data_IF_098099697322
#
_entry.id   IF_098099697322
#
_cell.length_a   1.000
_cell.length_b   1.000
_cell.length_c   1.000
_cell.angle_alpha   90.00
_cell.angle_beta   90.00
_cell.angle_gamma   90.00
#
_symmetry.space_group_name_H-M   'P 1'
#
loop_
_entity.id
_entity.type
_entity.pdbx_description
1 polymer ?
#
# COMPACT_ATOMS: atom_id res chain seq x y z
N UNK A 1 51.29 74.04 -30.11
CA UNK A 1 50.55 73.95 -28.78
C UNK A 1 49.54 72.46 -28.80
N UNK A 2 50.34 71.73 -27.94
CA UNK A 2 49.39 70.24 -27.56
C UNK A 2 49.62 69.52 -28.56
N UNK A 3 50.36 68.11 -28.82
CA UNK A 3 50.50 67.24 -29.05
C UNK A 3 49.57 66.39 -27.99
N UNK A 4 49.22 65.39 -28.75
CA UNK A 4 47.97 64.35 -27.95
C UNK A 4 48.51 63.12 -28.21
N UNK A 5 48.73 62.77 -26.77
CA UNK A 5 49.38 61.07 -26.77
C UNK A 5 48.66 59.90 -26.79
N UNK A 6 49.17 59.26 -27.43
CA UNK A 6 48.39 57.62 -27.43
C UNK A 6 47.76 57.24 -25.89
N UNK A 7 46.73 56.11 -26.30
CA UNK A 7 46.40 55.49 -25.22
C UNK A 7 45.94 54.37 -25.58
N UNK A 8 46.49 53.06 -25.52
CA UNK A 8 46.69 51.76 -25.59
C UNK A 8 45.31 51.06 -25.54
N UNK A 9 44.59 50.26 -26.32
CA UNK A 9 43.53 49.39 -26.52
C UNK A 9 43.65 48.24 -26.06
N UNK A 10 42.52 47.84 -24.31
CA UNK A 10 42.70 46.56 -23.48
C UNK A 10 42.19 45.31 -24.32
N UNK A 11 42.52 44.68 -24.77
CA UNK A 11 41.87 43.54 -25.26
C UNK A 11 41.11 42.43 -23.95
N UNK A 12 39.68 42.65 -23.28
CA UNK A 12 39.52 41.74 -22.54
C UNK A 12 39.09 40.59 -23.30
N UNK A 13 40.65 39.21 -23.05
CA UNK A 13 39.60 37.74 -23.37
C UNK A 13 38.85 37.26 -22.27
N UNK A 14 37.48 37.16 -22.66
CA UNK A 14 36.89 36.26 -21.99
C UNK A 14 37.13 34.39 -22.17
N UNK A 15 37.54 34.33 -20.68
CA UNK A 15 37.94 32.79 -20.76
C UNK A 15 36.84 32.13 -20.47
N UNK A 16 35.82 31.24 -20.95
CA UNK A 16 35.15 30.38 -20.74
C UNK A 16 35.38 29.51 -19.79
N UNK A 17 35.34 29.26 -18.42
CA UNK A 17 35.81 27.94 -17.87
C UNK A 17 34.48 27.07 -17.79
N UNK A 18 34.63 26.21 -18.47
CA UNK A 18 34.10 24.61 -18.57
C UNK A 18 33.90 24.44 -17.31
N UNK A 19 33.45 24.48 -16.30
CA UNK A 19 33.14 23.88 -14.63
C UNK A 19 32.02 22.27 -15.13
N UNK A 20 32.94 21.35 -15.18
CA UNK A 20 31.93 20.25 -15.19
C UNK A 20 31.52 19.98 -14.12
N UNK A 21 30.18 20.55 -13.44
CA UNK A 21 29.25 20.11 -12.84
C UNK A 21 29.07 18.45 -12.50
N UNK A 22 30.00 18.09 -11.35
CA UNK A 22 29.96 17.00 -11.29
C UNK A 22 28.23 16.22 -10.78
N UNK A 23 27.28 15.76 -11.53
CA UNK A 23 26.22 15.39 -11.09
C UNK A 23 26.70 14.29 -9.88
N UNK A 24 26.59 14.64 -9.12
CA UNK A 24 26.48 13.13 -7.98
C UNK A 24 25.00 12.87 -7.97
N UNK A 25 25.12 11.63 -8.25
CA UNK A 25 23.73 10.79 -8.47
C UNK A 25 23.38 11.12 -6.83
N UNK A 26 22.01 11.45 -6.56
CA UNK A 26 21.53 11.17 -5.20
C UNK A 26 21.74 9.91 -4.55
N UNK A 27 22.27 10.03 -3.33
CA UNK A 27 21.91 8.72 -2.89
C UNK A 27 20.66 7.70 -2.47
N UNK A 28 20.81 6.71 -3.29
CA UNK A 28 19.70 6.05 -3.33
C UNK A 28 18.48 6.24 -1.64
N UNK A 29 17.62 6.43 -1.64
CA UNK A 29 16.80 6.78 -0.23
C UNK A 29 16.56 5.47 0.18
N UNK A 30 16.57 5.02 1.50
CA UNK A 30 16.10 4.30 2.74
C UNK A 30 15.56 5.52 3.70
N UNK A 31 14.05 4.81 4.17
CA UNK A 31 13.11 5.49 5.25
C UNK A 31 14.29 4.94 6.51
N UNK A 32 14.56 5.74 7.58
CA UNK A 32 14.72 5.43 8.65
C UNK A 32 13.80 4.65 9.53
N UNK A 33 14.61 3.45 10.13
CA UNK A 33 13.62 2.49 10.60
C UNK A 33 12.44 3.76 11.37
N UNK A 34 10.95 2.66 11.73
CA UNK A 34 10.40 3.06 12.32
C UNK A 34 9.39 4.87 12.01
N UNK A 35 10.46 5.26 10.86
CA UNK A 35 9.93 6.76 10.59
C UNK A 35 8.50 6.56 9.66
N UNK A 36 7.89 7.54 9.17
CA UNK A 36 6.55 7.81 8.01
C UNK A 36 7.46 8.41 6.91
N UNK A 37 7.92 7.37 6.16
CA UNK A 37 8.43 8.16 4.96
C UNK A 37 7.53 9.09 3.85
N UNK A 38 7.63 9.88 3.16
CA UNK A 38 7.29 10.66 2.15
C UNK A 38 7.02 9.93 1.06
N UNK A 39 5.91 9.92 0.55
CA UNK A 39 5.40 9.12 -0.19
C UNK A 39 5.72 9.46 -1.77
N UNK A 40 6.26 10.58 -2.15
CA UNK A 40 6.92 11.29 -3.22
C UNK A 40 8.31 10.61 -3.45
N UNK A 41 9.12 9.76 -2.65
CA UNK A 41 10.14 9.65 -2.46
C UNK A 41 10.19 7.95 -2.84
N UNK A 42 8.80 7.11 -2.22
CA UNK A 42 8.70 5.90 -3.12
C UNK A 42 8.82 5.41 -4.96
N UNK A 43 9.24 4.35 -4.69
CA UNK A 43 8.57 4.19 -6.09
C UNK A 43 7.65 3.37 -6.41
N UNK A 44 6.72 3.66 -7.79
CA UNK A 44 5.64 2.87 -7.80
C UNK A 44 5.64 2.03 -8.84
N UNK A 45 4.70 0.79 -8.78
CA UNK A 45 4.89 -0.14 -9.53
C UNK A 45 3.45 -0.55 -9.48
N UNK A 46 2.68 -1.46 -10.39
CA UNK A 46 1.59 -2.46 -10.44
C UNK A 46 1.77 -3.78 -10.86
N UNK A 47 1.42 -4.58 -10.20
CA UNK A 47 1.37 -6.47 -10.66
C UNK A 47 0.11 -7.12 -9.83
N UNK A 48 -0.20 -8.39 -10.21
CA UNK A 48 -0.63 -9.46 -9.86
C UNK A 48 -0.46 -10.23 -8.36
N UNK A 49 -1.28 -9.82 -7.10
CA UNK A 49 -0.92 -10.41 -6.37
C UNK A 49 -1.29 -11.97 -6.83
N UNK A 50 0.05 -12.84 -6.44
CA UNK A 50 0.51 -14.03 -6.59
C UNK A 50 0.44 -15.18 -5.16
N UNK A 51 0.82 -14.62 -4.19
CA UNK A 51 1.06 -15.11 -2.76
C UNK A 51 1.04 -13.95 -1.72
N UNK A 52 0.43 -14.58 -0.61
CA UNK A 52 0.24 -13.93 0.46
C UNK A 52 0.91 -14.29 1.94
N UNK A 53 1.35 -13.98 2.46
CA UNK A 53 1.75 -14.57 4.33
C UNK A 53 1.39 -13.09 5.11
N UNK A 54 -0.16 -13.28 5.07
CA UNK A 54 -0.83 -12.28 5.87
C UNK A 54 -0.08 -11.93 7.36
N UNK A 55 0.60 -12.68 7.89
CA UNK A 55 0.20 -12.72 9.51
C UNK A 55 2.19 -12.01 9.33
N UNK A 56 2.44 -12.37 8.35
CA UNK A 56 4.03 -11.57 8.29
C UNK A 56 4.03 -9.74 7.71
N UNK A 57 2.85 -10.41 7.21
CA UNK A 57 2.65 -8.46 6.17
C UNK A 57 3.39 -8.40 5.08
N UNK A 58 3.70 -9.74 4.33
CA UNK A 58 4.47 -9.89 3.21
C UNK A 58 3.47 -10.75 2.35
N UNK A 59 3.79 -10.73 0.92
CA UNK A 59 3.68 -11.78 -0.10
C UNK A 59 4.40 -11.32 -1.53
N UNK A 60 3.86 -11.55 -2.60
CA UNK A 60 4.20 -11.73 -3.96
C UNK A 60 3.84 -11.41 -5.17
N UNK A 61 4.46 -10.12 -5.80
CA UNK A 61 3.29 -9.97 -6.86
C UNK A 61 3.75 -9.93 -7.83
N UNK A 62 3.70 -10.74 -8.72
CA UNK A 62 3.83 -10.56 -10.95
C UNK A 62 3.79 -9.02 -11.30
N UNK A 63 5.17 -8.53 -11.36
CA UNK A 63 5.15 -6.99 -11.23
C UNK A 63 4.88 -6.58 -12.85
N UNK A 64 4.35 -5.84 -13.64
CA UNK A 64 3.73 -5.54 -15.12
C UNK A 64 5.75 -5.52 -15.48
N UNK A 65 6.21 -5.67 -16.89
CA UNK A 65 7.02 -5.39 -17.61
C UNK A 65 6.45 -5.28 -19.16
N UNK A 66 7.38 -4.39 -19.62
CA UNK A 66 7.11 -4.49 -21.11
C UNK A 66 7.25 -5.97 -21.87
N UNK A 67 7.57 -7.31 -21.75
CA UNK A 67 7.35 -8.04 -21.98
C UNK A 67 6.33 -8.90 -21.61
N UNK A 68 6.21 -9.89 -21.37
CA UNK A 68 5.36 -11.42 -21.74
C UNK A 68 5.09 -11.49 -19.99
N UNK A 69 3.82 -11.06 -19.54
CA UNK A 69 3.38 -10.66 -18.16
C UNK A 69 3.49 -12.26 -17.32
N UNK A 70 3.34 -13.40 -17.89
CA UNK A 70 2.69 -14.49 -17.68
C UNK A 70 4.20 -15.04 -17.10
N UNK A 71 5.37 -14.60 -18.13
CA UNK A 71 6.42 -15.26 -17.74
C UNK A 71 7.07 -14.80 -16.45
N UNK A 72 7.07 -13.35 -15.70
CA UNK A 72 7.34 -12.74 -14.65
C UNK A 72 7.13 -13.81 -13.40
N UNK A 73 8.19 -13.93 -12.94
CA UNK A 73 8.31 -14.54 -11.59
C UNK A 73 7.81 -13.30 -10.33
N UNK A 74 7.49 -13.90 -9.84
CA UNK A 74 6.72 -13.26 -8.64
C UNK A 74 8.08 -12.92 -7.64
N UNK A 75 7.40 -11.43 -7.40
CA UNK A 75 8.72 -9.84 -6.98
C UNK A 75 7.86 -10.38 -5.37
N UNK A 76 8.83 -11.16 -4.77
CA UNK A 76 8.15 -10.69 -2.71
C UNK A 76 8.63 -9.19 -2.51
N UNK A 77 7.49 -8.76 -2.23
CA UNK A 77 7.17 -7.89 -0.87
C UNK A 77 7.03 -7.79 0.45
N UNK A 78 7.65 -7.03 1.33
CA UNK A 78 6.97 -6.78 2.76
C UNK A 78 6.64 -5.62 3.11
N UNK A 79 5.37 -5.73 3.96
CA UNK A 79 4.89 -4.31 4.63
C UNK A 79 5.67 -3.44 5.44
N UNK A 80 5.80 -2.08 5.23
CA UNK A 80 6.64 -1.31 6.52
C UNK A 80 5.30 -1.32 7.54
N UNK A 81 5.79 -0.98 8.81
CA UNK A 81 5.16 -1.51 10.33
C UNK A 81 4.02 -0.34 10.13
N UNK A 82 4.21 0.87 9.40
CA UNK A 82 2.95 1.76 9.25
C UNK A 82 2.40 1.86 7.63
N UNK A 83 2.44 0.46 7.03
CA UNK A 83 1.93 0.38 5.27
C UNK A 83 0.77 -0.02 5.75
N UNK A 84 -0.60 0.74 4.57
CA UNK A 84 -1.79 0.57 4.30
C UNK A 84 -2.00 0.03 3.19
N UNK A 85 -3.15 -0.86 3.22
CA UNK A 85 -3.55 -1.85 2.27
C UNK A 85 -5.05 -1.07 2.40
N UNK A 86 -5.30 -0.99 0.73
CA UNK A 86 -6.73 -0.67 0.47
C UNK A 86 -7.37 -1.71 -0.46
N UNK A 87 -8.61 -2.00 -0.07
CA UNK A 87 -9.40 -2.51 -1.01
C UNK A 87 -10.60 -2.07 -1.45
N UNK A 88 -11.08 -2.12 -2.53
CA UNK A 88 -12.35 -1.51 -2.65
C UNK A 88 -13.04 -0.13 -2.34
N UNK A 89 -11.86 0.87 -2.24
CA UNK A 89 -12.09 1.91 -2.03
C UNK A 89 -11.60 2.15 -0.10
N UNK A 90 -11.59 0.71 0.47
CA UNK A 90 -11.91 1.23 1.99
C UNK A 90 -10.13 0.38 2.61
N UNK A 91 -10.03 1.00 3.88
CA UNK A 91 -9.11 0.42 4.93
C UNK A 91 -9.18 -1.47 4.61
N UNK A 92 -7.80 -2.16 4.83
CA UNK A 92 -7.85 -3.99 4.59
C UNK A 92 -6.76 -4.38 4.95
N UNK A 93 -6.31 -5.64 5.47
CA UNK A 93 -5.37 -6.29 5.67
C UNK A 93 -5.06 -7.28 4.58
N UNK A 94 -4.27 -7.85 4.61
CA UNK A 94 -3.30 -8.63 2.73
C UNK A 94 -4.56 -9.86 2.81
N UNK A 95 -5.27 -10.54 3.87
CA UNK A 95 -6.24 -11.29 3.96
C UNK A 95 -7.06 -11.42 3.37
N UNK A 96 -7.64 -9.72 2.97
CA UNK A 96 -9.04 -9.47 2.43
C UNK A 96 -8.81 -9.54 0.96
N UNK A 97 -7.51 -9.38 0.40
CA UNK A 97 -6.78 -8.89 -1.05
C UNK A 97 -7.10 -10.35 -1.17
N UNK A 98 -8.19 -10.61 -2.59
CA UNK A 98 -8.20 -12.39 -3.57
C UNK A 98 -6.85 -11.97 -4.26
N UNK A 99 -6.28 -13.15 -4.52
CA UNK A 99 -5.21 -13.83 -5.17
C UNK A 99 -5.64 -13.33 -6.81
N UNK A 100 -5.02 -13.29 -7.23
CA UNK A 100 -5.11 -12.43 -9.05
C UNK A 100 -5.22 -10.82 -8.82
N UNK A 101 -5.17 -10.32 -7.98
CA UNK A 101 -6.06 -9.15 -7.77
C UNK A 101 -5.25 -8.23 -8.24
N UNK A 102 -4.91 -7.05 -9.13
CA UNK A 102 -4.03 -6.07 -9.68
C UNK A 102 -3.64 -5.17 -8.86
N UNK A 103 -2.64 -5.19 -8.14
CA UNK A 103 -2.42 -4.13 -7.06
C UNK A 103 -1.28 -3.07 -7.21
N UNK A 104 -1.51 -1.47 -7.27
CA UNK A 104 -0.93 -0.53 -7.17
C UNK A 104 -0.02 -0.41 -5.86
N UNK A 105 1.39 -0.13 -6.01
CA UNK A 105 2.30 -0.19 -5.36
C UNK A 105 3.22 1.30 -5.03
N UNK A 106 3.42 1.46 -3.84
CA UNK A 106 4.59 2.65 -3.45
C UNK A 106 5.17 1.55 -2.62
N UNK A 107 6.35 1.46 -2.64
CA UNK A 107 7.64 0.88 -2.02
C UNK A 107 8.93 1.67 -1.85
N UNK A 108 9.68 1.14 -0.80
CA UNK A 108 10.86 1.52 -0.68
C UNK A 108 12.31 0.41 -0.87
N UNK A 109 13.11 0.89 -1.35
CA UNK A 109 14.34 -0.05 -0.61
C UNK A 109 14.05 -0.07 1.22
N UNK A 110 14.93 -1.16 1.60
CA UNK A 110 14.73 -1.69 2.61
C UNK A 110 15.23 -0.85 4.14
N UNK A 111 14.21 -0.79 5.11
CA UNK A 111 15.05 0.37 6.00
C UNK A 111 16.04 0.09 6.72
N UNK A 112 16.12 -1.63 6.89
CA UNK A 112 17.34 -1.99 7.67
C UNK A 112 17.62 -3.28 6.69
N UNK A 113 18.64 -3.59 5.42
CA UNK A 113 18.65 -4.45 4.64
C UNK A 113 19.30 -6.17 5.67
N UNK A 114 19.93 -5.57 6.79
CA UNK A 114 19.98 -6.89 7.24
C UNK A 114 18.84 -7.63 7.90
N UNK A 115 17.87 -7.17 8.43
CA UNK A 115 16.47 -7.93 8.72
C UNK A 115 15.45 -7.94 8.02
N UNK A 116 15.64 -7.73 6.65
CA UNK A 116 14.56 -8.01 5.60
C UNK A 116 14.58 -9.22 5.55
N UNK A 117 12.78 -9.30 5.62
CA UNK A 117 12.14 -10.43 5.15
C UNK A 117 11.77 -10.74 3.82
N UNK A 118 12.41 -10.37 2.80
CA UNK A 118 11.83 -10.48 1.67
C UNK A 118 13.48 -10.27 0.84
N UNK A 119 13.72 -10.65 -0.05
CA UNK A 119 15.14 -10.80 -0.83
C UNK A 119 15.57 -9.53 -1.06
N UNK A 120 17.07 -8.46 -0.26
CA UNK A 120 17.68 -7.09 -0.82
C UNK A 120 18.02 -7.34 -2.22
N UNK A 121 17.59 -6.58 -2.96
CA UNK A 121 17.98 -6.48 -4.50
C UNK A 121 19.15 -5.40 -5.03
N UNK A 122 20.11 -5.31 -5.88
CA UNK A 122 21.07 -4.45 -5.80
C UNK A 122 20.26 -3.53 -6.16
N UNK A 123 20.30 -1.65 -6.34
CA UNK A 123 19.32 -0.73 -6.38
C UNK A 123 19.22 -0.68 -7.77
N UNK A 124 19.81 -0.81 -8.68
CA UNK A 124 19.92 -0.95 -10.29
C UNK A 124 18.70 -1.49 -10.74
N UNK A 125 18.22 -2.80 -9.78
CA UNK A 125 17.88 -3.83 -10.44
C UNK A 125 15.85 -3.17 -11.42
N UNK A 126 15.16 -1.74 -11.07
CA UNK A 126 14.29 -2.05 -11.43
C UNK A 126 14.63 -1.34 -12.79
N UNK A 127 16.21 -0.74 -13.24
CA UNK A 127 16.45 -0.78 -14.57
C UNK A 127 16.93 -2.09 -15.33
N UNK A 128 17.03 -3.12 -14.56
CA UNK A 128 17.57 -4.56 -15.85
C UNK A 128 16.83 -5.03 -16.63
N UNK A 129 17.29 -5.36 -17.78
CA UNK A 129 16.16 -6.63 -18.37
C UNK A 129 16.39 -7.91 -17.61
N UNK A 130 15.35 -8.49 -17.46
CA UNK A 130 15.12 -9.76 -16.86
C UNK A 130 15.52 -10.83 -18.54
N UNK A 131 15.13 -10.13 -19.52
CA UNK A 131 15.63 -10.51 -20.89
C UNK A 131 14.53 -10.13 -21.91
N UNK A 132 14.68 -10.56 -23.27
CA UNK A 132 13.89 -10.58 -24.67
C UNK A 132 12.83 -10.19 -23.99
N UNK A 133 12.11 -11.71 -23.17
CA UNK A 133 10.73 -12.26 -23.58
C UNK A 133 9.79 -11.39 -22.28
N UNK A 134 11.09 -11.22 -21.39
CA UNK A 134 9.97 -10.24 -19.78
C UNK A 134 10.36 -8.94 -19.61
N UNK A 135 11.40 -8.27 -20.37
CA UNK A 135 11.58 -6.65 -20.36
C UNK A 135 11.90 -6.62 -19.21
N UNK A 136 12.23 -5.11 -18.95
CA UNK A 136 12.67 -4.55 -17.55
C UNK A 136 11.74 -4.42 -16.63
N UNK A 137 12.37 -3.77 -15.35
CA UNK A 137 11.71 -3.05 -14.16
C UNK A 137 10.51 -4.01 -13.26
N UNK A 138 10.78 -5.57 -13.43
CA UNK A 138 9.55 -6.19 -13.23
C UNK A 138 10.35 -7.00 -11.62
N UNK A 139 11.36 -6.31 -11.10
CA UNK A 139 12.23 -6.51 -10.13
C UNK A 139 12.75 -5.45 -9.45
N UNK A 140 12.23 -4.58 -9.23
CA UNK A 140 12.29 -3.33 -8.11
C UNK A 140 13.31 -3.45 -6.78
N UNK A 141 14.28 -2.82 -6.69
CA UNK A 141 14.87 -3.26 -5.42
C UNK A 141 13.99 -2.62 -4.16
N UNK A 142 13.21 -1.35 -4.56
CA UNK A 142 12.10 -1.28 -3.73
C UNK A 142 10.73 -2.51 -3.56
N UNK A 143 11.01 -3.05 -2.41
CA UNK A 143 9.85 -3.99 -2.16
C UNK A 143 9.56 -3.92 -0.48
N UNK A 144 10.36 -2.81 -0.08
CA UNK A 144 9.28 -2.64 1.38
C UNK A 144 7.90 -1.29 1.88
N UNK A 145 7.03 -1.71 1.05
CA UNK A 145 5.74 -0.83 0.93
C UNK A 145 5.19 -0.33 1.96
N UNK A 146 5.09 1.12 1.45
CA UNK A 146 4.31 1.99 2.24
C UNK A 146 2.79 1.65 2.22
N UNK A 147 2.25 2.11 0.57
CA UNK A 147 1.10 2.00 -0.02
C UNK A 147 0.69 0.43 -0.71
N UNK A 148 -0.14 -0.20 -0.61
CA UNK A 148 -0.93 -1.11 -1.68
C UNK A 148 -1.98 -1.03 -1.97
N UNK A 149 -2.61 -1.17 -3.00
CA UNK A 149 -4.25 -0.56 -3.45
C UNK A 149 -4.21 -1.12 -4.46
N UNK A 150 -5.75 -1.43 -4.45
CA UNK A 150 -6.66 -2.19 -5.74
C UNK A 150 -6.73 -0.76 -6.77
N UNK A 151 -7.66 -1.18 -7.89
CA UNK A 151 -7.55 -0.51 -8.89
C UNK A 151 -8.47 0.75 -8.33
N UNK A 152 -9.77 0.65 -7.81
CA UNK A 152 -10.88 1.30 -6.99
C UNK A 152 -10.58 2.11 -6.06
N UNK A 153 -9.49 1.80 -5.16
CA UNK A 153 -8.91 2.60 -4.01
C UNK A 153 -7.60 3.51 -4.75
N UNK A 154 -7.39 3.27 -5.60
CA UNK A 154 -6.30 3.91 -6.57
C UNK A 154 -7.33 5.31 -7.27
N UNK A 155 -8.01 5.07 -8.00
CA UNK A 155 -8.86 5.78 -8.46
C UNK A 155 -9.57 6.90 -7.34
N UNK A 156 -10.42 6.40 -6.17
CA UNK A 156 -10.72 6.94 -5.55
C UNK A 156 -9.64 7.77 -4.66
N UNK A 157 -8.50 7.51 -4.74
CA UNK A 157 -7.28 8.60 -3.95
C UNK A 157 -6.86 9.38 -4.98
N UNK A 158 -6.95 9.48 -6.37
CA UNK A 158 -6.21 9.87 -7.53
C UNK A 158 -7.48 10.70 -7.53
N UNK A 159 -8.51 10.51 -7.63
CA UNK A 159 -9.66 11.17 -8.33
C UNK A 159 -9.88 10.89 -9.63
N UNK A 160 -9.51 9.86 -10.26
CA UNK A 160 -9.58 8.64 -11.51
C UNK A 160 -10.53 8.54 -11.18
N UNK A 161 -11.10 8.02 -12.72
CA UNK A 161 -12.53 7.56 -13.36
C UNK A 161 -12.13 6.56 -14.24
N UNK A 162 -12.74 5.30 -14.53
CA UNK A 162 -12.61 4.66 -16.06
C UNK A 162 -14.12 5.21 -16.67
N UNK A 163 -13.51 5.13 -18.20
CA UNK A 163 -14.44 5.81 -19.03
C UNK A 163 -14.44 4.27 -20.26
N UNK A 164 -15.77 3.66 -19.92
CA UNK A 164 -15.68 2.85 -20.90
C UNK A 164 -16.25 3.33 -22.20
N UNK A 165 -15.74 3.05 -23.65
CA UNK A 165 -15.69 3.55 -25.02
C UNK A 165 -16.73 1.96 -25.44
N UNK A 166 -16.40 1.39 -25.76
CA UNK A 166 -16.62 0.18 -26.60
C UNK A 166 -16.88 -0.97 -26.21
N UNK A 167 -17.57 -1.72 -26.15
CA UNK A 167 -17.96 -3.15 -26.15
C UNK A 167 -17.85 -4.11 -27.09
N UNK A 168 -16.84 -5.41 -26.85
CA UNK A 168 -17.19 -6.09 -28.31
C UNK A 168 -17.03 -7.19 -27.00
N UNK A 169 -18.90 -8.05 -27.59
CA UNK A 169 -19.40 -9.24 -26.57
C UNK A 169 -19.44 -10.38 -27.74
N UNK A 170 -19.02 -11.80 -27.49
CA UNK A 170 -19.49 -12.71 -28.11
C UNK A 170 -19.66 -13.80 -26.97
N UNK A 171 -21.27 -14.11 -27.02
CA UNK A 171 -21.36 -15.55 -26.11
C UNK A 171 -21.37 -14.92 -24.34
N UNK A 172 -21.12 -13.76 -23.76
CA UNK A 172 -21.15 -12.96 -22.66
C UNK A 172 -19.52 -13.32 -22.11
N UNK A 173 -18.82 -13.57 -23.49
CA UNK A 173 -17.47 -12.93 -22.88
C UNK A 173 -16.87 -11.95 -24.26
N UNK A 174 -15.60 -11.36 -23.85
CA UNK A 174 -15.04 -10.09 -25.15
C UNK A 174 -14.30 -9.07 -24.56
N UNK A 175 -14.18 -8.27 -25.29
CA UNK A 175 -13.76 -7.33 -24.32
C UNK A 175 -14.27 -5.90 -24.35
N UNK A 176 -13.38 -4.94 -23.93
CA UNK A 176 -13.73 -3.57 -23.55
C UNK A 176 -12.30 -3.01 -23.95
N UNK A 177 -12.64 -1.37 -24.19
CA UNK A 177 -11.72 -0.59 -24.70
C UNK A 177 -12.50 0.27 -23.69
N UNK A 178 -11.38 0.97 -23.19
CA UNK A 178 -11.44 1.94 -21.65
C UNK A 178 -10.08 3.16 -21.69
N UNK A 179 -10.95 4.01 -21.19
CA UNK A 179 -9.54 5.15 -20.50
C UNK A 179 -9.88 5.23 -19.19
N UNK A 180 -9.10 5.33 -18.33
CA UNK A 180 -8.98 5.92 -17.37
C UNK A 180 -8.39 7.26 -17.38
N UNK A 181 -9.13 8.12 -16.86
CA UNK A 181 -9.25 9.60 -17.03
C UNK A 181 -8.94 10.20 -15.36
N UNK A 182 -8.35 11.19 -15.66
CA UNK A 182 -6.96 11.64 -14.09
C UNK A 182 -8.46 12.82 -13.72
N UNK A 183 -8.18 13.16 -13.41
CA UNK A 183 -9.03 14.31 -12.38
C UNK A 183 -9.29 15.51 -13.81
N UNK A 184 -10.19 16.44 -13.60
CA UNK A 184 -10.32 17.11 -14.47
C UNK A 184 -9.25 18.30 -14.30
N UNK A 185 -9.19 18.44 -13.85
CA UNK A 185 -7.67 19.25 -13.81
C UNK A 185 -6.14 18.97 -14.31
N UNK A 186 -6.48 17.88 -15.36
CA UNK A 186 -5.20 17.25 -15.89
C UNK A 186 -5.03 17.09 -16.99
N UNK A 187 -4.36 17.89 -18.33
CA UNK A 187 -4.32 17.65 -19.89
C UNK A 187 -3.91 16.86 -20.03
N UNK A 188 -3.15 15.61 -19.61
CA UNK A 188 -2.75 14.32 -20.23
C UNK A 188 -3.27 13.52 -21.20
N UNK A 189 -2.63 13.23 -22.36
CA UNK A 189 -3.60 12.61 -23.35
C UNK A 189 -3.42 10.88 -22.55
N UNK A 190 -4.61 10.49 -22.73
CA UNK A 190 -4.88 9.23 -22.00
C UNK A 190 -4.88 8.13 -22.81
N UNK A 191 -3.89 7.16 -23.63
CA UNK A 191 -4.16 6.18 -24.05
C UNK A 191 -5.29 5.37 -23.65
N UNK A 192 -6.24 4.71 -24.52
CA UNK A 192 -7.21 3.57 -24.40
C UNK A 192 -6.56 2.26 -23.86
N UNK A 193 -7.03 1.33 -22.88
CA UNK A 193 -6.46 0.39 -22.50
C UNK A 193 -7.79 -1.04 -23.28
N UNK A 194 -7.45 -1.92 -23.82
CA UNK A 194 -7.97 -2.73 -23.96
C UNK A 194 -8.01 -4.60 -23.08
N UNK A 195 -9.22 -3.97 -21.94
CA UNK A 195 -9.59 -4.90 -21.54
C UNK A 195 -10.32 -6.21 -21.94
N UNK A 196 -9.91 -7.17 -21.32
CA UNK A 196 -10.86 -8.35 -20.93
C UNK A 196 -12.29 -8.94 -20.07
N UNK A 197 -12.84 -9.20 -20.08
CA UNK A 197 -14.59 -10.01 -19.43
C UNK A 197 -14.92 -11.23 -19.44
N UNK A 198 -15.19 -11.88 -18.75
CA UNK A 198 -16.46 -13.11 -19.16
C UNK A 198 -17.12 -13.20 -18.71
N UNK A 199 -18.01 -14.20 -18.59
CA UNK A 199 -19.30 -14.63 -17.58
C UNK A 199 -19.13 -14.41 -16.08
N UNK A 200 -18.36 -14.57 -15.44
CA UNK A 200 -17.72 -14.28 -14.28
C UNK A 200 -17.40 -13.24 -14.04
N UNK A 201 -17.33 -12.23 -14.97
CA UNK A 201 -17.88 -10.74 -14.27
C UNK A 201 -18.39 -9.79 -13.57
N UNK A 202 -18.25 -9.63 -12.78
CA UNK A 202 -19.65 -9.21 -11.63
C UNK A 202 -19.62 -7.55 -11.87
N UNK A 203 -20.95 -7.28 -12.34
CA UNK A 203 -21.65 -5.60 -12.58
C UNK A 203 -22.78 -5.59 -11.40
N UNK A 204 -21.99 -4.34 -10.94
CA UNK A 204 -22.79 -3.80 -9.63
C UNK A 204 -23.23 -2.30 -10.04
N UNK A 205 -24.60 -2.47 -9.67
CA UNK A 205 -25.88 -1.12 -9.83
C UNK A 205 -26.66 -1.41 -9.00
N UNK A 206 -26.44 -0.45 -8.30
CA UNK A 206 -27.59 0.04 -6.97
C UNK A 206 -26.92 -1.03 -5.88
N UNK A 207 -27.59 -1.96 -5.80
CA UNK A 207 -27.34 -3.14 -4.35
C UNK A 207 -27.70 -4.62 -5.19
N UNK A 208 -27.88 -4.36 -6.51
CA UNK A 208 -27.80 -5.51 -7.33
C UNK A 208 -26.09 -5.95 -7.60
N UNK A 209 -26.55 -7.37 -7.83
CA UNK A 209 -25.25 -8.21 -8.28
C UNK A 209 -25.69 -8.97 -9.64
N UNK A 210 -25.12 -8.56 -10.81
CA UNK A 210 -25.30 -8.88 -12.22
C UNK A 210 -24.38 -9.34 -12.82
N UNK A 211 -24.71 -10.36 -13.93
CA UNK A 211 -24.03 -10.89 -15.26
C UNK A 211 -24.19 -10.00 -16.35
N UNK A 212 -22.92 -10.26 -17.02
CA UNK A 212 -23.31 -10.32 -18.23
C UNK A 212 -24.57 -10.57 -19.50
N UNK A 213 -24.73 -11.51 -18.89
CA UNK A 213 -26.37 -11.85 -19.63
C UNK A 213 -27.24 -11.16 -18.98
N UNK A 214 -27.43 -10.40 -17.66
CA UNK A 214 -28.57 -9.22 -17.44
C UNK A 214 -28.34 -8.37 -17.95
N UNK A 215 -27.27 -7.84 -18.70
CA UNK A 215 -27.12 -6.18 -19.24
C UNK A 215 -27.42 -6.69 -20.61
N UNK A 216 -27.40 -7.64 -21.37
CA UNK A 216 -27.88 -8.14 -22.50
C UNK A 216 -29.31 -8.42 -22.69
N UNK A 217 -30.08 -9.10 -21.62
CA UNK A 217 -31.32 -9.13 -21.36
C UNK A 217 -31.97 -8.16 -21.49
N UNK A 218 -31.56 -7.07 -20.59
CA UNK A 218 -31.97 -5.65 -20.94
C UNK A 218 -31.91 -4.69 -21.63
N UNK A 219 -30.88 -5.08 -22.53
CA UNK A 219 -30.75 -4.85 -24.24
C UNK A 219 -29.58 -3.53 -24.01
N UNK A 220 -28.85 -3.10 -22.72
CA UNK A 220 -27.41 -2.23 -22.55
C UNK A 220 -26.67 -2.98 -23.11
N UNK A 221 -26.43 -4.08 -23.64
CA UNK A 221 -24.78 -5.00 -24.57
C UNK A 221 -25.69 -5.74 -25.18
N UNK A 222 -24.66 -5.85 -26.21
CA UNK A 222 -24.88 -6.66 -27.41
C UNK A 222 -24.85 -8.05 -26.76
N UNK A 223 -25.84 -8.73 -27.56
CA UNK A 223 -25.23 -10.16 -27.20
C UNK A 223 -24.30 -10.91 -28.20
N UNK A 224 -24.11 -10.49 -29.42
CA UNK A 224 -22.81 -10.63 -30.35
C UNK A 224 -22.46 -9.62 -30.71
N UNK A 225 -20.64 -9.15 -31.51
CA UNK A 225 -20.57 -7.72 -31.90
C UNK A 225 -20.14 -6.83 -31.11
N UNK A 226 -20.17 -5.52 -31.81
CA UNK A 226 -19.57 -4.08 -31.12
C UNK A 226 -20.37 -3.48 -30.58
N UNK A 227 -20.50 -2.87 -29.62
CA UNK A 227 -21.50 -1.69 -29.59
C UNK A 227 -20.91 -0.32 -28.80
N UNK A 228 -20.76 0.94 -28.90
CA UNK A 228 -20.48 2.18 -28.15
C UNK A 228 -21.22 2.08 -26.79
N UNK A 229 -20.22 2.21 -25.83
CA UNK A 229 -20.63 2.71 -24.11
C UNK A 229 -20.48 3.92 -24.08
N UNK A 230 -20.42 4.91 -25.02
CA UNK A 230 -20.67 6.51 -24.70
C UNK A 230 -19.97 7.24 -23.62
N UNK A 231 -18.59 6.31 -23.15
CA UNK A 231 -17.54 7.00 -22.07
C UNK A 231 -18.48 6.70 -20.68
N UNK A 232 -18.83 6.05 -20.80
CA UNK A 232 -19.44 5.97 -19.18
C UNK A 232 -18.64 5.50 -18.42
N UNK A 233 -18.97 6.36 -16.73
CA UNK A 233 -18.06 6.44 -15.66
C UNK A 233 -18.84 5.28 -15.10
N UNK A 234 -17.26 4.57 -14.59
CA UNK A 234 -17.32 3.23 -13.76
C UNK A 234 -16.04 3.34 -12.71
N UNK A 235 -16.46 2.71 -11.98
CA UNK A 235 -14.64 1.12 -11.15
C UNK A 235 -14.75 0.39 -11.59
N UNK A 236 -13.45 -0.05 -11.87
CA UNK A 236 -12.97 -1.63 -12.09
C UNK A 236 -12.11 -2.11 -11.26
N UNK A 237 -12.90 -3.52 -10.98
CA UNK A 237 -12.03 -4.36 -10.12
C UNK A 237 -10.84 -5.12 -11.74
N UNK A 238 -9.56 -4.86 -11.58
CA UNK A 238 -8.79 -5.67 -12.08
C UNK A 238 -8.52 -6.67 -11.92
N UNK A 239 -7.66 -8.03 -12.82
CA UNK A 239 -7.11 -9.09 -12.15
C UNK A 239 -6.55 -9.25 -13.55
N UNK A 240 -5.54 -10.55 -12.93
CA UNK A 240 -5.14 -11.40 -14.59
C UNK A 240 -5.37 -12.58 -14.92
N UNK A 241 -6.05 -12.87 -16.01
CA UNK A 241 -6.56 -13.99 -16.77
C UNK A 241 -5.29 -14.48 -17.94
N UNK A 242 -5.18 -15.62 -18.03
CA UNK A 242 -4.78 -16.54 -19.37
C UNK A 242 -5.88 -15.63 -20.64
N UNK A 243 -4.94 -15.05 -22.10
CA UNK A 243 -6.14 -14.73 -22.56
C UNK A 243 -5.15 -15.50 -24.08
N UNK A 244 -6.34 -15.34 -24.60
CA UNK A 244 -5.71 -16.24 -26.43
C UNK A 244 -5.20 -15.28 -26.70
N UNK A 245 -4.88 -15.61 -28.50
CA UNK A 245 -4.29 -15.10 -29.40
C UNK A 245 -2.52 -14.58 -28.72
N UNK A 246 -1.94 -15.35 -28.32
CA UNK A 246 -1.03 -14.76 -28.14
C UNK A 246 -0.36 -12.94 -27.18
N UNK A 247 -1.87 -12.61 -26.83
CA UNK A 247 -1.43 -11.37 -25.96
C UNK A 247 -1.03 -11.73 -24.63
N UNK A 248 -0.09 -11.18 -24.65
CA UNK A 248 0.70 -11.52 -22.88
C UNK A 248 0.80 -10.41 -22.40
N UNK A 249 -0.19 -9.47 -22.08
CA UNK A 249 -0.24 -8.60 -21.07
C UNK A 249 -1.71 -8.15 -21.41
N UNK A 250 -2.54 -7.91 -20.60
CA UNK A 250 -3.83 -8.08 -21.03
C UNK A 250 -4.87 -8.38 -19.85
N UNK A 251 -5.39 -7.20 -18.98
CA UNK A 251 -5.44 -7.35 -17.55
C UNK A 251 -7.00 -7.90 -17.79
N UNK A 252 -7.77 -8.56 -16.81
CA UNK A 252 -9.42 -8.85 -16.68
C UNK A 252 -9.90 -8.20 -15.77
N UNK A 253 -10.95 -7.75 -16.29
CA UNK A 253 -12.26 -7.32 -15.35
C UNK A 253 -12.42 -7.91 -14.45
N UNK A 254 -12.60 -8.47 -13.12
CA UNK A 254 -13.78 -8.80 -12.32
C UNK A 254 -14.97 -8.49 -12.00
N UNK A 255 -14.57 -7.16 -11.31
CA UNK A 255 -16.03 -6.06 -11.39
C UNK A 255 -16.27 -4.92 -11.67
N UNK A 256 -17.40 -4.80 -12.10
CA UNK A 256 -17.65 -3.46 -12.67
C UNK A 256 -18.54 -2.79 -11.97
N UNK A 257 -18.70 -1.24 -11.05
CA UNK A 257 -19.21 -1.14 -10.40
C UNK A 257 -19.77 0.00 -11.39
N UNK A 258 -20.69 0.26 -11.89
CA UNK A 258 -21.49 1.20 -12.50
C UNK A 258 -22.04 2.47 -12.04
N UNK A 259 -22.41 2.54 -10.23
CA UNK A 259 -22.38 4.08 -9.56
C UNK A 259 -22.21 4.10 -8.58
N UNK A 260 -22.47 5.21 -7.70
CA UNK A 260 -21.98 5.49 -6.40
C UNK A 260 -21.86 4.44 -5.43
N UNK A 261 -23.41 4.32 -5.41
CA UNK A 261 -24.14 3.78 -4.62
C UNK A 261 -23.57 2.12 -4.90
N UNK A 262 -22.96 1.65 -5.76
CA UNK A 262 -22.97 0.16 -5.34
C UNK A 262 -21.53 0.27 -5.08
N UNK A 263 -20.72 1.08 -5.45
CA UNK A 263 -19.29 1.24 -4.80
C UNK A 263 -19.29 1.51 -3.15
N UNK A 264 -19.93 2.42 -2.74
CA UNK A 264 -20.45 3.00 -1.60
C UNK A 264 -20.66 1.43 -0.39
N UNK A 265 -21.07 0.69 -1.08
CA UNK A 265 -21.89 -0.61 -0.23
C UNK A 265 -20.75 -1.78 -0.59
N UNK A 266 -19.55 -1.56 -1.51
CA UNK A 266 -18.09 -2.71 -1.60
C UNK A 266 -17.27 -1.91 -0.66
N UNK A 267 -16.64 -0.70 -0.45
CA UNK A 267 -16.78 0.44 0.69
C UNK A 267 -16.95 0.02 2.07
N UNK A 268 -18.06 0.24 1.90
CA UNK A 268 -18.82 -0.06 3.64
C UNK A 268 -18.70 -1.29 4.10
N UNK A 269 -18.98 -2.61 3.00
CA UNK A 269 -18.54 -4.37 3.54
C UNK A 269 -16.96 -4.55 3.88
N UNK A 270 -15.95 -3.91 3.12
CA UNK A 270 -14.54 -4.01 3.64
C UNK A 270 -14.35 -3.18 5.01
N UNK A 271 -15.19 -1.86 5.06
CA UNK A 271 -14.31 -1.31 6.00
C UNK A 271 -15.42 -1.42 7.40
N UNK A 272 -15.99 -2.46 7.40
CA UNK A 272 -16.68 -3.19 8.71
C UNK A 272 -15.97 -4.37 8.93
N UNK A 273 -15.19 -5.42 8.31
CA UNK A 273 -14.61 -6.47 7.85
C UNK A 273 -12.86 -5.51 8.51
N UNK A 274 -12.32 -4.72 7.84
CA UNK A 274 -11.34 -4.01 8.58
C UNK A 274 -11.41 -3.79 10.03
N UNK A 275 -12.34 -2.79 10.84
CA UNK A 275 -12.69 -2.72 12.07
C UNK A 275 -12.60 -3.75 13.06
N UNK A 276 -13.41 -4.42 12.25
CA UNK A 276 -13.19 -5.83 13.27
C UNK A 276 -12.20 -6.57 13.07
N UNK A 277 -11.56 -6.53 12.43
CA UNK A 277 -10.02 -6.69 12.28
C UNK A 277 -8.87 -6.00 13.31
N UNK A 278 -8.82 -4.51 13.46
CA UNK A 278 -8.36 -3.96 14.30
C UNK A 278 -8.90 -3.88 15.53
N UNK A 279 -10.08 -4.18 15.48
CA UNK A 279 -10.65 -3.95 17.54
C UNK A 279 -10.12 -5.06 17.94
N UNK A 280 -10.12 -6.53 16.95
CA UNK A 280 -9.60 -7.72 17.59
C UNK A 280 -8.46 -7.70 17.51
N UNK A 281 -7.27 -6.96 17.12
CA UNK A 281 -5.63 -7.05 17.07
C UNK A 281 -5.19 -5.96 17.90
N UNK A 282 -6.05 -4.77 18.40
CA UNK A 282 -5.64 -3.38 18.73
C UNK A 282 -4.79 -2.06 17.40
N UNK A 283 -4.77 -1.51 18.16
CA UNK A 283 -4.60 -0.36 16.93
C UNK A 283 -3.36 -0.57 17.43
N UNK A 284 -2.12 -0.75 15.90
CA UNK A 284 -0.46 -0.07 16.05
C UNK A 284 -0.26 1.22 16.10
N UNK A 285 0.65 1.44 16.37
CA UNK A 285 1.43 2.74 17.12
C UNK A 285 3.11 2.67 17.04
N UNK A 286 3.77 4.05 17.23
CA UNK A 286 4.91 3.68 17.15
C UNK A 286 5.29 4.89 18.62
N UNK A 287 6.25 4.45 19.38
CA UNK A 287 6.36 5.46 20.83
C UNK A 287 7.47 6.00 20.19
N UNK A 288 6.81 7.26 20.45
CA UNK A 288 7.39 8.54 19.95
C UNK A 288 8.35 8.78 21.04
N UNK A 289 8.33 8.66 22.46
CA UNK A 289 9.09 8.87 23.84
C UNK A 289 8.74 8.03 24.91
N UNK A 290 9.36 8.07 26.25
CA UNK A 290 9.17 8.12 27.30
C UNK A 290 9.64 8.78 28.34
N UNK A 291 8.84 8.91 28.95
CA UNK A 291 9.04 9.56 30.59
C UNK A 291 9.00 8.57 31.58
N UNK A 292 10.46 7.90 32.24
CA UNK A 292 10.18 7.56 33.34
C UNK A 292 10.26 8.01 34.60
N UNK A 293 9.40 7.44 35.11
CA UNK A 293 8.96 7.72 36.97
C UNK A 293 10.07 6.19 37.60
N UNK A 294 9.38 6.66 38.74
CA UNK A 294 10.09 5.38 39.80
C UNK A 294 9.33 4.00 39.68
N UNK A 295 9.78 2.97 40.40
CA UNK A 295 9.14 1.93 40.77
C UNK A 295 8.43 1.12 38.80
N UNK A 296 8.88 1.53 37.73
CA UNK A 296 8.41 0.88 36.37
C UNK A 296 7.30 2.01 36.17
N UNK A 297 7.25 2.76 37.10
CA UNK A 297 6.28 4.26 36.33
C UNK A 297 6.88 4.41 35.07
N UNK A 298 6.03 4.79 34.24
CA UNK A 298 6.02 5.76 32.59
C UNK A 298 5.41 6.21 32.35
N UNK A 299 5.32 7.77 31.83
CA UNK A 299 4.17 8.01 30.51
C UNK A 299 4.95 7.90 29.49
N UNK A 300 3.96 6.84 28.40
CA UNK A 300 4.55 6.74 27.29
C UNK A 300 3.79 7.92 25.77
N UNK A 301 4.70 8.70 25.14
CA UNK A 301 3.89 9.10 24.27
C UNK A 301 3.42 8.54 22.98
N UNK A 302 2.73 8.15 22.01
CA UNK A 302 2.80 7.14 21.39
C UNK A 302 1.86 7.58 19.89
N UNK A 303 2.67 7.59 18.95
CA UNK A 303 1.86 8.09 17.62
C UNK A 303 0.82 6.84 16.77
N UNK A 304 -0.46 7.07 17.22
CA UNK A 304 -1.24 5.61 16.43
C UNK A 304 -1.18 5.60 14.63
N UNK A 305 -1.14 4.53 14.36
CA UNK A 305 -0.64 4.20 12.57
C UNK A 305 -2.32 4.88 11.87
N UNK A 306 -1.65 5.23 10.80
CA UNK A 306 -3.35 5.54 9.76
C UNK A 306 -3.23 4.94 9.24
N UNK A 307 -4.30 5.07 8.10
CA UNK A 307 -4.95 4.18 7.54
C UNK A 307 -6.28 3.35 7.66
N UNK A 308 -6.80 3.54 8.88
CA UNK A 308 -7.69 3.02 9.54
C UNK A 308 -8.81 3.87 9.81
N UNK A 309 -10.21 3.36 9.18
CA UNK A 309 -11.50 4.32 9.64
C UNK A 309 -11.54 5.47 11.00
N UNK A 310 -11.76 6.41 10.38
CA UNK A 310 -12.20 7.59 11.69
C UNK A 310 -12.92 7.22 12.93
N UNK A 311 -13.47 6.48 13.26
CA UNK A 311 -14.24 5.82 14.02
C UNK A 311 -13.95 4.79 15.48
N UNK A 312 -12.85 4.47 14.73
CA UNK A 312 -11.46 3.82 15.50
C UNK A 312 -10.84 4.37 16.20
N UNK A 313 -10.40 5.68 15.49
CA UNK A 313 -9.53 6.89 16.40
C UNK A 313 -10.39 7.03 17.58
N UNK A 314 -11.96 7.28 17.19
CA UNK A 314 -12.69 8.09 18.01
C UNK A 314 -12.51 7.20 19.30
N UNK A 315 -12.48 5.94 19.38
CA UNK A 315 -12.69 5.30 20.61
C UNK A 315 -11.25 5.55 21.70
N UNK A 316 -10.32 6.49 20.92
CA UNK A 316 -9.34 6.37 22.01
C UNK A 316 -9.49 8.33 22.51
N UNK A 317 -9.86 8.68 24.08
CA UNK A 317 -10.27 9.21 24.43
C UNK A 317 -9.27 9.56 25.98
N UNK A 318 -9.07 10.63 26.25
CA UNK A 318 -8.46 10.94 27.42
C UNK A 318 -9.51 10.34 28.75
N UNK A 319 -8.18 10.07 29.79
CA UNK A 319 -9.18 9.29 30.98
C UNK A 319 -9.55 8.16 30.94
N UNK A 320 -9.44 7.38 29.97
CA UNK A 320 -9.63 6.17 29.53
C UNK A 320 -8.88 4.94 29.90
N UNK A 321 -9.10 3.94 30.67
CA UNK A 321 -8.56 3.12 31.00
C UNK A 321 -7.96 2.33 29.37
N UNK A 322 -6.09 1.93 29.35
CA UNK A 322 -5.90 1.10 27.97
C UNK A 322 -4.90 -0.35 28.22
N UNK A 323 -4.66 -0.71 26.86
CA UNK A 323 -3.52 -1.59 27.40
C UNK A 323 -2.23 -1.62 26.23
N UNK A 324 -1.00 -1.75 26.41
CA UNK A 324 -0.25 -1.30 25.34
C UNK A 324 0.77 -2.57 25.52
N UNK A 325 1.02 -3.37 24.22
CA UNK A 325 1.81 -4.10 24.57
C UNK A 325 2.68 -4.36 23.22
N UNK A 326 4.10 -4.63 23.01
CA UNK A 326 5.29 -4.80 22.03
C UNK A 326 4.77 -5.61 20.95
N UNK A 327 4.82 -5.16 19.87
CA UNK A 327 5.04 -6.05 18.56
C UNK A 327 6.15 -5.72 17.98
N UNK A 328 6.72 -6.97 17.07
CA UNK A 328 7.60 -6.90 16.10
C UNK A 328 7.10 -5.82 14.69
N UNK A 329 8.20 -5.48 13.59
CA UNK A 329 7.68 -4.78 12.38
C UNK A 329 6.40 -5.63 11.26
N UNK A 330 6.42 -7.37 11.66
CA UNK A 330 5.51 -7.62 11.23
C UNK A 330 3.67 -7.38 11.49
N UNK A 331 4.19 -6.60 13.46
CA UNK A 331 3.14 -6.10 13.88
C UNK A 331 2.08 -6.92 14.67
N UNK A 332 3.20 -8.82 14.71
CA UNK A 332 3.15 -10.21 15.46
C UNK A 332 2.72 -9.49 16.78
N UNK A 333 2.29 -9.85 17.84
CA UNK A 333 2.51 -9.90 19.38
C UNK A 333 3.36 -11.16 19.91
N UNK A 334 4.09 -10.51 20.73
CA UNK A 334 5.18 -11.14 21.70
C UNK A 334 4.61 -12.35 22.72
N UNK A 335 5.10 -13.20 22.95
CA UNK A 335 4.32 -14.42 23.74
C UNK A 335 2.73 -14.59 24.05
N UNK A 336 2.35 -14.79 22.72
CA UNK A 336 0.89 -14.35 21.92
C UNK A 336 0.07 -16.20 22.45
N UNK A 337 0.77 -17.29 22.99
CA UNK A 337 0.08 -18.14 23.61
C UNK A 337 -0.21 -18.27 24.96
N UNK A 338 -0.20 -17.16 25.36
CA UNK A 338 -0.83 -16.53 26.82
C UNK A 338 -1.98 -15.60 25.99
N UNK A 339 -1.72 -14.79 25.17
CA UNK A 339 -2.77 -13.81 24.75
C UNK A 339 -2.14 -12.65 25.08
N UNK A 340 -2.64 -11.46 23.66
CA UNK A 340 -2.35 -9.96 23.68
C UNK A 340 -2.52 -9.60 25.00
N UNK A 341 -3.38 -9.99 26.06
CA UNK A 341 -3.07 -9.43 27.47
C UNK A 341 -2.37 -9.70 28.36
N UNK A 342 -2.30 -10.65 28.38
CA UNK A 342 -1.12 -11.54 29.52
C UNK A 342 0.05 -10.83 29.46
N UNK A 343 0.73 -9.85 27.90
CA UNK A 343 2.51 -9.35 28.53
C UNK A 343 1.76 -7.85 28.43
N UNK A 344 0.81 -7.24 28.45
CA UNK A 344 0.31 -6.26 28.20
C UNK A 344 0.80 -4.86 29.12
N UNK A 345 1.01 -4.12 29.69
CA UNK A 345 1.17 -2.82 30.52
C UNK A 345 -0.02 -2.53 30.32
N UNK A 346 -0.89 -1.80 31.63
CA UNK A 346 -2.00 -2.09 31.79
C UNK A 346 -1.79 -0.01 32.60
N UNK A 347 -2.52 1.03 32.26
CA UNK A 347 -2.64 2.13 31.96
C UNK A 347 -3.95 3.07 31.96
N UNK A 348 -3.42 4.09 31.42
CA UNK A 348 -4.71 5.27 31.63
C UNK A 348 -4.36 6.08 29.98
N UNK A 349 -5.71 6.53 29.43
CA UNK A 349 -4.96 7.56 28.69
C UNK A 349 -5.36 8.81 29.01
N UNK A 350 -3.84 9.47 29.03
CA UNK A 350 -3.96 10.94 29.72
C UNK A 350 -4.36 12.04 28.66
N UNK A 351 -3.97 11.55 27.88
CA UNK A 351 -4.85 12.76 26.69
C UNK A 351 -4.38 12.31 25.29
N UNK A 352 -4.95 12.78 23.95
CA UNK A 352 -4.86 12.86 22.75
C UNK A 352 -5.03 13.85 21.64
N UNK A 353 -4.00 14.07 21.57
CA UNK A 353 -3.52 15.89 20.57
C UNK A 353 -3.68 15.06 18.92
N UNK A 354 -3.86 15.83 18.41
CA UNK A 354 -4.13 15.99 17.13
C UNK A 354 -3.21 16.60 16.44
N UNK A 355 -2.44 16.72 15.69
CA UNK A 355 -1.71 16.86 14.83
C UNK A 355 -2.27 18.19 13.76
N UNK A 356 -1.98 19.60 13.83
CA UNK A 356 -2.12 20.77 12.92
C UNK A 356 -1.34 20.76 11.90
N UNK A 357 -0.23 20.11 11.75
CA UNK A 357 0.46 19.99 10.12
C UNK A 357 0.37 19.12 10.05
N UNK A 358 0.91 19.20 8.41
CA UNK A 358 0.61 17.65 7.33
C UNK A 358 1.17 16.38 7.73
N UNK A 359 -0.05 15.70 7.82
CA UNK A 359 -0.05 14.39 7.98
C UNK A 359 0.81 13.69 7.33
N UNK A 360 2.01 12.90 7.19
CA UNK A 360 2.52 11.88 6.30
C UNK A 360 1.32 10.94 6.48
N UNK A 361 1.75 10.44 5.16
CA UNK A 361 1.02 8.69 5.09
C UNK A 361 1.71 7.94 5.68
N UNK A 362 0.77 6.71 6.62
CA UNK A 362 1.26 5.82 7.19
C UNK A 362 0.83 6.35 8.99
N UNK A 363 0.78 7.70 9.02
CA UNK A 363 0.47 8.17 10.47
C UNK A 363 -1.31 8.48 10.40
N UNK A 364 -1.71 8.68 11.74
CA UNK A 364 -2.98 8.94 12.00
C UNK A 364 -3.14 10.30 12.27
N UNK A 365 -1.90 11.03 12.35
CA UNK A 365 -1.62 12.30 13.02
C UNK A 365 -2.33 12.46 14.62
N UNK A 366 -2.60 11.72 14.79
CA UNK A 366 -3.19 11.34 16.57
C UNK A 366 -2.13 10.67 17.39
N UNK A 367 -2.18 11.84 18.42
CA UNK A 367 -0.66 11.25 19.61
C UNK A 367 -1.32 10.81 21.09
N UNK A 368 -1.27 10.10 21.20
CA UNK A 368 -1.38 9.64 22.94
C UNK A 368 -0.12 10.00 24.32
N UNK A 369 -1.31 10.15 25.36
CA UNK A 369 0.07 10.26 26.46
C UNK A 369 -0.75 8.61 27.10
N UNK A 370 -0.06 8.45 27.67
CA UNK A 370 -0.28 7.01 28.31
C UNK A 370 0.44 6.46 29.60
N UNK A 371 -0.45 6.55 30.85
CA UNK A 371 0.50 6.38 31.86
C UNK A 371 0.37 4.62 32.33
N UNK A 372 1.60 4.18 32.59
CA UNK A 372 1.35 2.53 33.01
C UNK A 372 2.59 2.89 34.27
N UNK A 373 2.18 1.70 34.94
CA UNK A 373 3.20 1.35 36.46
C UNK A 373 4.65 0.34 35.72
N UNK A 374 4.17 -0.61 34.85
CA UNK A 374 4.52 -1.52 34.34
C UNK A 374 5.31 -1.52 33.02
N UNK A 375 6.32 -0.67 33.00
CA UNK A 375 7.26 -0.49 31.92
C UNK A 375 8.06 -1.31 31.74
N UNK A 376 7.92 -1.51 30.23
CA UNK A 376 8.78 -2.66 29.87
C UNK A 376 9.64 -2.42 28.47
N UNK A 377 10.80 -2.99 28.69
CA UNK A 377 11.90 -3.15 27.22
C UNK A 377 11.42 -3.30 25.44
N UNK A 378 9.71 -3.09 25.48
CA UNK A 378 9.71 -3.06 24.01
C UNK A 378 8.75 -2.50 24.07
N UNK A 379 8.18 -1.30 25.45
CA UNK A 379 7.82 -0.28 25.00
C UNK A 379 8.83 1.19 25.62
N UNK A 380 9.79 1.38 24.81
CA UNK A 380 10.73 2.35 24.46
C UNK A 380 10.42 2.70 22.87
N UNK A 381 11.68 3.99 22.97
CA UNK A 381 11.30 5.28 22.00
C UNK A 381 12.09 4.24 20.95
N UNK A 382 11.16 4.61 19.36
CA UNK A 382 11.22 4.04 18.07
C UNK A 382 10.72 2.94 18.10
N UNK A 383 9.96 1.93 19.45
CA UNK A 383 9.48 0.68 19.26
C UNK A 383 7.97 1.04 18.52
N UNK A 384 7.69 -0.36 18.11
CA UNK A 384 6.21 -0.43 17.56
C UNK A 384 5.59 -1.40 18.86
N UNK A 385 4.03 -0.83 18.83
CA UNK A 385 3.42 -1.39 19.89
C UNK A 385 1.78 -1.21 19.24
N UNK A 386 1.30 -2.24 20.08
CA UNK A 386 -0.14 -2.15 19.63
C UNK A 386 -1.13 -1.75 20.88
N UNK A 387 -1.96 -1.18 20.83
CA UNK A 387 -2.52 -0.23 21.98
C UNK A 387 -4.59 -0.51 21.71
N UNK A 388 -4.98 -1.15 22.73
CA UNK A 388 -6.28 -1.28 23.52
C UNK A 388 -6.89 -0.14 24.02
N UNK A 389 -7.70 0.19 23.31
CA UNK A 389 -8.49 1.25 24.59
C UNK A 389 -9.69 0.33 25.15
N UNK A 390 -9.82 0.38 26.49
CA UNK A 390 -11.04 -0.46 27.25
C UNK A 390 -11.97 -0.93 26.53
N UNK A 391 -12.76 -0.65 25.99
CA UNK A 391 -14.22 -1.18 25.62
C UNK A 391 -14.06 -1.91 24.09
N UNK A 392 -12.55 -2.04 23.77
CA UNK A 392 -12.59 -2.85 22.45
C UNK A 392 -12.39 -4.74 22.80
N UNK A 393 -13.06 -5.68 22.20
CA UNK A 393 -12.98 -7.01 22.38
C UNK A 393 -11.40 -7.10 23.26
N UNK A 394 -11.31 -8.18 23.95
CA UNK A 394 -10.14 -8.79 24.64
C UNK A 394 -10.22 -10.55 23.97
N UNK A 395 -8.78 -10.57 22.95
CA UNK A 395 -9.51 -12.14 22.57
C UNK A 395 -8.29 -12.64 21.96
N UNK A 396 -8.23 -14.34 21.59
CA UNK A 396 -6.99 -14.73 21.10
C UNK A 396 -6.61 -14.59 19.74
N UNK A 397 -5.88 -14.47 19.29
CA UNK A 397 -4.92 -14.49 18.12
C UNK A 397 -4.74 -15.68 17.28
N UNK A 398 -4.81 -15.97 16.33
CA UNK A 398 -4.44 -17.61 15.94
C UNK A 398 -2.72 -17.53 16.17
N UNK A 399 -2.17 -19.15 16.15
CA UNK A 399 -0.79 -19.53 15.94
C UNK A 399 -0.14 -18.58 15.06
N UNK A 400 -0.25 -18.33 13.62
CA UNK A 400 0.50 -17.68 12.73
C UNK A 400 0.42 -16.22 13.41
N UNK A 401 -0.24 -15.53 13.78
CA UNK A 401 -0.35 -14.41 14.32
C UNK A 401 0.43 -13.59 15.67
N UNK A 402 1.13 -14.77 16.08
CA UNK A 402 1.93 -14.19 17.26
C UNK A 402 3.31 -15.29 17.23
N UNK A 403 4.24 -14.43 17.94
CA UNK A 403 5.63 -15.13 17.94
C UNK A 403 5.65 -15.94 19.51
N UNK A 404 6.04 -16.96 19.32
CA UNK A 404 5.78 -18.17 20.95
C UNK A 404 6.54 -17.51 21.67
N UNK A 405 8.00 -18.06 21.36
CA UNK A 405 9.29 -17.20 21.77
C UNK A 405 9.45 -15.89 21.03
N UNK A 406 10.05 -14.48 21.50
CA UNK A 406 10.10 -14.26 20.96
C UNK A 406 12.32 -13.60 20.79
N UNK A 407 12.43 -14.78 21.75
CA UNK A 407 13.90 -14.72 21.40
C UNK A 407 14.60 -15.69 20.32
N UNK A 408 13.29 -16.17 19.51
CA UNK A 408 14.08 -16.95 18.38
C UNK A 408 13.67 -15.89 17.26
N UNK A 409 15.06 -15.83 16.76
CA UNK A 409 15.19 -14.55 15.56
C UNK A 409 14.74 -15.22 14.41
N UNK A 410 14.23 -16.68 14.06
CA UNK A 410 13.77 -17.01 12.94
C UNK A 410 12.24 -16.57 13.27
N UNK A 411 11.45 -16.50 14.08
CA UNK A 411 9.96 -16.03 14.33
C UNK A 411 10.14 -14.51 14.48
N UNK A 412 11.04 -13.84 14.85
CA UNK A 412 11.04 -12.39 15.26
C UNK A 412 11.38 -11.48 13.47
N UNK A 413 12.33 -12.27 12.44
CA UNK A 413 12.93 -11.89 11.51
C UNK A 413 12.63 -13.02 9.92
N UNK A 414 11.42 -13.14 10.26
CA UNK A 414 11.32 -14.41 9.26
C UNK A 414 12.07 -14.13 8.05
N UNK A 415 12.67 -15.31 7.69
CA UNK A 415 13.71 -15.29 6.13
C UNK A 415 12.76 -15.58 5.04
N UNK A 416 13.32 -15.00 4.03
CA UNK A 416 13.05 -14.80 2.64
C UNK A 416 13.05 -16.40 2.20
N UNK A 417 13.07 -17.31 2.86
CA UNK A 417 13.17 -18.55 2.21
C UNK A 417 12.12 -19.54 1.79
N UNK A 418 10.77 -18.71 2.15
CA UNK A 418 9.60 -19.39 1.95
C UNK A 418 8.98 -18.70 0.53
N UNK A 419 9.61 -17.92 -0.02
CA UNK A 419 9.05 -17.71 -1.55
C UNK A 419 9.63 -18.62 -2.49
N UNK A 420 9.26 -18.93 -3.52
CA UNK A 420 9.99 -20.01 -4.64
C UNK A 420 11.02 -19.69 -5.37
N UNK A 421 12.53 -20.01 -5.77
CA UNK A 421 13.38 -19.62 -6.38
C UNK A 421 12.59 -20.23 -7.52
N UNK A 422 12.72 -19.22 -8.90
CA UNK A 422 11.92 -19.76 -10.06
C UNK A 422 13.15 -19.42 -11.15
#
# INVERSE_FOLDING_TARGET
>A
MRRAQFGLALLLATGCLWNPVLLMADEPFRPAPGSFPPLEKAHTYRGELVFVDHANRRGSLRVQGSGMFFRNDPHPFAMLPCGIVRYHGAPADLRDVPLGTILHVHAFLPPDPQISSVPVLPVDNRAKDANHNRGAGIFPAENHVLLLEDEPSRCLREGSVWKLQEVECQNNTGTLLATLEPPEASSAKVDPEKLTFDAATRIWRGRECLGIEDLVQEGLWPASGKQSLAAQAVHLGLTWKPTPDGVFTRFHISDIWLDDTALTQATRRQTETHKAFIRSRWMPARVDAVEYGKFGRATVTATLFGGMDPSLYADFQASTSAMINAVENTLKHTHGAYGAAHMASRGTILDVTRSTDAVPLGSSGLQIRFETDLIIEGIRTGRIVRIRPGGWPQVQVPREEYLDDAANPDERFPTPAIFPKY
#
